data_IF_183503798671
#
_entry.id   IF_183503798671
#
_cell.length_a   1.000
_cell.length_b   1.000
_cell.length_c   1.000
_cell.angle_alpha   90.00
_cell.angle_beta   90.00
_cell.angle_gamma   90.00
#
_symmetry.space_group_name_H-M   'P 1'
#
loop_
_entity.id
_entity.type
_entity.pdbx_description
1 polymer ?
#
# COMPACT_ATOMS: atom_id res chain seq x y z
N UNK A 1 14.66 8.60 -35.14
CA UNK A 1 15.25 8.58 -36.81
C UNK A 1 16.18 7.78 -36.81
N UNK A 2 16.57 6.80 -38.38
CA UNK A 2 17.11 5.98 -38.66
C UNK A 2 18.97 6.40 -38.57
N UNK A 3 19.94 5.90 -37.58
CA UNK A 3 20.96 6.87 -37.66
C UNK A 3 21.80 6.57 -39.55
N UNK A 4 21.69 7.35 -39.95
CA UNK A 4 22.17 7.88 -41.28
C UNK A 4 24.15 7.48 -41.21
N UNK A 5 24.59 6.22 -42.29
CA UNK A 5 25.88 5.91 -42.59
C UNK A 5 26.22 6.10 -43.86
N UNK A 6 27.16 6.73 -44.11
CA UNK A 6 27.81 6.88 -45.72
C UNK A 6 27.72 5.27 -46.05
N UNK A 7 27.64 5.61 -47.74
CA UNK A 7 28.21 4.30 -48.68
C UNK A 7 29.63 3.31 -48.40
N UNK A 8 30.28 4.64 -48.05
CA UNK A 8 31.69 4.01 -48.20
C UNK A 8 31.99 3.36 -46.80
N UNK A 9 31.26 4.28 -45.57
CA UNK A 9 31.00 3.41 -44.07
C UNK A 9 30.80 2.55 -44.14
N UNK A 10 29.78 1.87 -44.85
CA UNK A 10 28.79 0.84 -44.88
C UNK A 10 29.68 -0.08 -45.49
N UNK A 11 30.14 0.11 -46.42
CA UNK A 11 31.09 -0.94 -47.56
C UNK A 11 32.03 -1.76 -46.87
N UNK A 12 32.96 -0.77 -45.54
CA UNK A 12 34.01 -0.84 -45.92
C UNK A 12 33.67 -1.92 -44.20
N UNK A 13 32.33 -1.36 -43.38
CA UNK A 13 31.83 -2.49 -42.43
C UNK A 13 31.60 -3.63 -42.98
N UNK A 14 30.71 -3.97 -43.71
CA UNK A 14 30.34 -5.01 -44.43
C UNK A 14 31.66 -5.66 -45.11
N UNK A 15 33.12 -5.31 -45.40
CA UNK A 15 34.03 -5.82 -46.14
C UNK A 15 35.37 -6.59 -44.92
N UNK A 16 34.74 -5.47 -43.94
CA UNK A 16 35.54 -5.79 -42.80
C UNK A 16 35.11 -7.31 -41.87
N UNK A 17 33.41 -7.19 -42.21
CA UNK A 17 32.60 -7.89 -40.88
C UNK A 17 32.41 -9.41 -41.99
N UNK A 18 32.76 -9.59 -43.30
CA UNK A 18 32.26 -10.21 -44.42
C UNK A 18 32.72 -11.75 -43.79
N UNK A 19 33.63 -12.15 -43.56
CA UNK A 19 33.96 -14.07 -42.84
C UNK A 19 32.57 -13.88 -41.60
N UNK A 20 32.46 -13.36 -41.09
CA UNK A 20 31.64 -13.91 -40.03
C UNK A 20 29.86 -12.98 -40.15
N UNK A 21 29.70 -12.63 -41.23
CA UNK A 21 28.48 -12.03 -41.75
C UNK A 21 27.75 -13.32 -42.62
N UNK A 22 29.10 -14.22 -43.47
CA UNK A 22 28.98 -15.41 -44.48
C UNK A 22 28.93 -16.75 -43.65
N UNK A 23 29.29 -16.58 -42.34
CA UNK A 23 29.66 -17.73 -41.27
C UNK A 23 27.44 -17.10 -40.59
N UNK A 24 26.88 -16.68 -40.65
CA UNK A 24 25.95 -16.68 -39.90
C UNK A 24 25.69 -15.86 -38.78
N UNK A 25 26.81 -15.32 -37.96
CA UNK A 25 27.43 -15.35 -36.79
C UNK A 25 26.75 -13.61 -36.90
N UNK A 26 26.40 -12.91 -37.68
CA UNK A 26 26.26 -11.39 -37.69
C UNK A 26 25.39 -11.26 -38.78
N UNK A 27 24.23 -10.48 -38.49
CA UNK A 27 23.32 -9.90 -39.32
C UNK A 27 23.36 -8.05 -39.49
N UNK A 28 23.41 -7.86 -40.38
CA UNK A 28 22.82 -6.40 -40.64
C UNK A 28 21.64 -5.88 -40.36
N UNK A 29 21.41 -5.37 -39.24
CA UNK A 29 20.35 -5.23 -38.72
C UNK A 29 20.37 -3.76 -38.17
N UNK A 30 19.67 -3.10 -38.01
CA UNK A 30 19.00 -1.73 -37.33
C UNK A 30 17.67 -1.74 -36.43
N UNK A 31 18.41 -1.80 -35.00
CA UNK A 31 17.39 -1.75 -33.79
C UNK A 31 16.99 0.07 -33.78
N UNK A 32 15.81 0.32 -33.99
CA UNK A 32 15.12 1.73 -33.93
C UNK A 32 14.22 1.79 -32.73
N UNK A 33 14.44 2.62 -30.88
CA UNK A 33 13.79 2.55 -30.00
C UNK A 33 13.11 3.90 -30.58
N UNK A 34 11.83 3.71 -30.73
CA UNK A 34 11.08 4.66 -30.96
C UNK A 34 10.13 5.32 -29.41
N UNK A 35 10.26 6.22 -28.83
CA UNK A 35 9.11 6.41 -27.56
C UNK A 35 8.00 6.87 -28.34
N UNK A 36 6.71 6.55 -27.95
CA UNK A 36 5.30 6.65 -28.51
C UNK A 36 4.59 7.25 -27.45
N UNK A 37 5.05 7.47 -25.93
CA UNK A 37 4.43 8.15 -25.00
C UNK A 37 5.38 8.17 -23.86
N UNK A 38 5.93 9.27 -23.08
CA UNK A 38 6.71 9.90 -22.25
C UNK A 38 6.12 9.00 -20.83
N UNK A 39 5.13 9.59 -20.93
CA UNK A 39 4.21 9.68 -19.32
C UNK A 39 2.60 9.46 -19.27
N UNK A 40 1.97 8.41 -20.16
CA UNK A 40 1.01 7.94 -20.11
C UNK A 40 0.27 7.70 -18.82
N UNK A 41 -0.55 8.16 -18.66
CA UNK A 41 -1.48 7.86 -17.09
C UNK A 41 -3.12 7.24 -17.65
N UNK A 42 -2.96 5.76 -17.24
CA UNK A 42 -4.43 5.36 -17.66
C UNK A 42 -5.14 6.16 -16.36
N UNK A 43 -6.97 5.98 -16.97
CA UNK A 43 -7.90 6.78 -16.59
C UNK A 43 -8.39 5.15 -15.79
N UNK A 44 -8.90 5.81 -14.41
CA UNK A 44 -9.70 4.84 -13.84
C UNK A 44 -10.86 3.96 -14.11
N UNK A 45 -11.42 5.07 -14.96
CA UNK A 45 -13.09 4.95 -15.78
C UNK A 45 -12.92 3.68 -17.45
N UNK A 46 -12.02 4.29 -18.52
CA UNK A 46 -11.54 3.87 -19.11
C UNK A 46 -10.66 3.39 -19.21
N UNK A 47 -10.30 1.88 -19.22
CA UNK A 47 -8.85 1.54 -19.12
C UNK A 47 -8.17 1.19 -20.57
N UNK A 48 -7.11 0.95 -21.14
CA UNK A 48 -6.21 1.08 -22.33
C UNK A 48 -6.20 -0.84 -21.83
N UNK A 49 -7.03 -1.34 -23.08
CA UNK A 49 -7.37 -2.56 -23.44
C UNK A 49 -6.33 -2.87 -24.64
N UNK A 50 -6.09 -1.82 -25.30
CA UNK A 50 -4.68 -2.58 -26.14
C UNK A 50 -4.30 -1.20 -26.86
N UNK A 51 -3.42 -1.38 -28.20
CA UNK A 51 -2.75 -0.49 -28.42
C UNK A 51 -2.87 -1.07 -30.14
N UNK A 52 -2.92 -0.05 -31.20
CA UNK A 52 -3.20 0.12 -32.54
C UNK A 52 -2.49 0.75 -33.12
N UNK A 53 -0.99 0.05 -33.71
CA UNK A 53 0.49 1.02 -33.95
C UNK A 53 0.38 0.92 -35.44
N UNK A 54 -0.04 1.54 -35.98
CA UNK A 54 0.20 2.49 -37.61
C UNK A 54 1.71 3.19 -38.05
N UNK A 55 1.65 2.49 -39.24
CA UNK A 55 3.07 3.23 -40.18
C UNK A 55 2.76 3.73 -41.02
N UNK A 56 2.61 5.03 -41.12
CA UNK A 56 2.57 5.45 -42.17
C UNK A 56 3.78 5.83 -43.91
N UNK A 57 4.19 4.56 -44.31
CA UNK A 57 4.99 4.29 -45.40
C UNK A 57 4.97 2.98 -46.23
N UNK A 58 4.94 3.48 -47.77
CA UNK A 58 4.77 2.24 -48.45
C UNK A 58 5.95 1.61 -49.04
N UNK A 59 7.23 2.60 -48.51
CA UNK A 59 8.67 2.41 -48.60
C UNK A 59 9.74 1.72 -47.71
N UNK A 60 8.83 1.25 -46.27
CA UNK A 60 9.80 1.35 -45.37
C UNK A 60 9.78 -0.47 -45.04
N UNK A 61 10.62 -1.71 -44.77
CA UNK A 61 10.83 -2.73 -44.72
C UNK A 61 11.11 -3.18 -43.51
N UNK A 62 10.33 -3.69 -42.34
CA UNK A 62 10.20 -4.18 -41.01
C UNK A 62 9.84 -5.57 -41.00
N UNK A 63 11.15 -6.27 -40.53
CA UNK A 63 11.34 -7.68 -40.15
C UNK A 63 10.41 -8.34 -39.11
N UNK A 64 10.99 -6.93 -37.44
CA UNK A 64 10.42 -7.45 -36.17
C UNK A 64 10.03 -5.95 -36.29
N UNK A 65 8.43 -6.07 -35.35
CA UNK A 65 8.21 -4.87 -34.27
C UNK A 65 8.08 -5.21 -33.00
N UNK A 66 8.55 -4.58 -31.79
CA UNK A 66 7.96 -4.94 -30.52
C UNK A 66 7.97 -3.74 -29.54
N UNK A 67 6.56 -3.98 -28.63
CA UNK A 67 6.31 -2.85 -28.16
C UNK A 67 6.55 -3.14 -26.62
N UNK A 68 7.19 -2.17 -25.80
CA UNK A 68 8.19 -1.95 -24.73
C UNK A 68 7.53 -1.31 -23.59
N UNK A 69 6.76 -1.96 -22.92
CA UNK A 69 5.94 -0.68 -21.79
C UNK A 69 6.55 -0.76 -20.38
N UNK A 70 7.04 0.82 -20.06
CA UNK A 70 8.03 0.96 -19.37
C UNK A 70 6.75 1.55 -17.99
N UNK A 71 7.23 0.99 -16.99
CA UNK A 71 6.44 1.18 -15.77
C UNK A 71 6.82 1.71 -15.00
N UNK A 72 6.63 3.23 -14.81
CA UNK A 72 7.11 4.36 -14.12
C UNK A 72 6.36 4.50 -13.14
N UNK A 73 6.31 3.60 -11.38
CA UNK A 73 5.78 3.92 -10.50
C UNK A 73 6.24 4.75 -9.43
N UNK A 74 5.75 5.76 -9.25
CA UNK A 74 6.45 6.40 -7.80
C UNK A 74 5.22 6.01 -6.39
N UNK A 75 6.16 6.76 -5.37
CA UNK A 75 5.86 6.65 -4.06
C UNK A 75 5.10 5.04 -3.45
N UNK A 76 4.14 4.69 -2.84
CA UNK A 76 3.78 3.72 -2.25
C UNK A 76 3.71 2.13 -3.38
N UNK A 77 3.55 2.94 -4.34
CA UNK A 77 3.11 2.25 -6.02
C UNK A 77 4.48 1.19 -6.24
N UNK A 78 5.50 2.38 -5.93
CA UNK A 78 7.15 1.75 -6.09
C UNK A 78 7.50 0.38 -5.32
N UNK A 79 7.12 0.83 -4.09
CA UNK A 79 8.28 0.26 -2.59
C UNK A 79 7.07 -0.77 -3.04
N UNK A 80 6.19 -1.03 -3.21
CA UNK A 80 5.20 -2.45 -3.49
C UNK A 80 5.44 -3.13 -4.32
N UNK A 81 5.82 -2.64 -5.77
CA UNK A 81 6.59 -2.97 -6.79
C UNK A 81 7.69 -4.09 -6.62
N UNK A 82 8.89 -2.83 -6.04
CA UNK A 82 10.12 -3.22 -6.54
C UNK A 82 10.25 -4.21 -5.00
N UNK A 83 9.37 -4.21 -4.10
CA UNK A 83 9.75 -4.91 -2.32
C UNK A 83 8.53 -5.49 -2.33
N UNK A 84 7.69 -6.48 -2.81
CA UNK A 84 6.43 -7.05 -1.73
C UNK A 84 6.61 -7.70 -0.55
N UNK A 85 7.73 -8.20 -0.12
CA UNK A 85 7.77 -9.12 0.78
C UNK A 85 7.94 -8.08 2.28
N UNK A 86 8.83 -7.17 2.09
CA UNK A 86 9.22 -5.64 2.99
C UNK A 86 8.01 -5.30 3.06
N UNK A 87 7.14 -4.98 1.87
CA UNK A 87 5.59 -3.89 2.67
C UNK A 87 4.44 -4.88 2.88
N UNK A 88 4.52 -5.83 2.36
CA UNK A 88 3.68 -7.17 3.16
C UNK A 88 3.95 -6.90 4.72
N UNK A 89 5.37 -7.22 5.07
CA UNK A 89 5.62 -7.69 6.33
C UNK A 89 5.20 -5.89 7.34
N UNK A 90 5.70 -4.97 6.74
CA UNK A 90 5.23 -3.74 6.85
C UNK A 90 4.02 -3.48 7.29
N UNK A 91 3.30 -3.56 6.42
CA UNK A 91 1.48 -3.74 6.23
C UNK A 91 0.89 -4.34 7.46
N UNK A 92 1.42 -5.89 7.32
CA UNK A 92 1.05 -6.72 8.19
C UNK A 92 1.59 -6.12 9.97
N UNK A 93 2.67 -5.61 9.92
CA UNK A 93 3.16 -5.20 11.40
C UNK A 93 2.08 -4.07 11.67
N UNK A 94 1.88 -3.01 10.89
CA UNK A 94 1.69 -2.19 11.08
C UNK A 94 -0.18 -2.02 11.87
N UNK A 95 -0.86 -3.18 10.88
CA UNK A 95 -2.34 -3.78 11.14
C UNK A 95 -2.17 -4.02 12.75
N UNK A 96 -1.27 -4.92 12.59
CA UNK A 96 -1.46 -5.78 14.25
C UNK A 96 -0.89 -4.22 15.47
N UNK A 97 -0.08 -3.57 14.98
CA UNK A 97 0.56 -2.42 16.13
C UNK A 97 -0.93 -1.79 16.24
N UNK A 98 -1.66 -1.01 15.48
CA UNK A 98 -3.18 -0.56 15.01
C UNK A 98 -3.93 -1.46 16.32
N UNK A 99 -4.50 -2.37 16.11
CA UNK A 99 -5.54 -3.96 16.58
C UNK A 99 -4.29 -3.54 18.21
N UNK A 100 -3.37 -3.80 18.20
CA UNK A 100 -2.82 -3.75 19.62
C UNK A 100 -2.97 -2.75 20.11
N UNK A 101 -3.27 -1.62 19.57
CA UNK A 101 -3.32 -0.12 20.20
C UNK A 101 -4.58 0.35 20.80
N UNK A 102 -5.50 0.35 20.02
CA UNK A 102 -7.41 0.18 20.49
C UNK A 102 -7.20 -0.70 21.53
N UNK A 103 -6.94 -2.11 21.22
CA UNK A 103 -7.39 -2.70 22.37
C UNK A 103 -6.64 -2.65 23.68
N UNK A 104 -5.48 -2.08 23.72
CA UNK A 104 -4.74 -1.07 24.96
C UNK A 104 -5.43 -0.04 25.55
N UNK A 105 -6.12 1.08 24.60
CA UNK A 105 -6.53 1.97 24.90
C UNK A 105 -7.65 1.54 25.45
N UNK A 106 -8.80 0.65 25.01
CA UNK A 106 -9.81 -0.04 25.50
C UNK A 106 -9.78 -0.56 27.13
N UNK A 107 -8.22 -1.49 27.13
CA UNK A 107 -8.73 -2.02 28.49
C UNK A 107 -8.15 -0.98 29.01
N UNK A 108 -7.28 0.10 29.25
CA UNK A 108 -6.93 1.11 30.34
C UNK A 108 -8.27 2.34 30.62
N UNK A 109 -8.76 2.21 29.37
CA UNK A 109 -10.15 3.00 29.78
C UNK A 109 -11.27 2.25 30.40
N UNK A 110 -12.03 0.89 30.28
CA UNK A 110 -12.38 0.09 31.08
C UNK A 110 -11.29 -0.07 32.32
N UNK A 111 -10.24 0.00 33.10
CA UNK A 111 -9.73 -0.11 33.87
C UNK A 111 -10.27 1.42 34.53
N UNK A 112 -9.96 2.38 34.20
CA UNK A 112 -9.99 3.51 34.95
C UNK A 112 -11.23 3.85 35.06
N UNK A 113 -12.27 3.83 34.37
CA UNK A 113 -13.37 3.40 35.10
C UNK A 113 -13.65 2.90 35.76
N UNK A 114 -13.40 1.41 35.59
CA UNK A 114 -14.02 0.30 36.73
C UNK A 114 -13.09 0.56 37.94
N UNK A 115 -11.75 1.09 38.05
CA UNK A 115 -11.12 1.78 39.41
C UNK A 115 -12.13 2.74 40.38
N UNK A 116 -12.37 3.97 39.43
CA UNK A 116 -13.41 4.30 39.96
C UNK A 116 -14.65 4.33 40.14
N UNK A 117 -15.67 2.91 39.58
CA UNK A 117 -16.55 2.95 40.38
C UNK A 117 -16.36 1.80 41.32
N UNK A 118 -15.34 0.97 41.48
CA UNK A 118 -15.06 -0.19 42.28
C UNK A 118 -14.79 0.60 44.27
N UNK A 119 -14.05 1.56 43.61
CA UNK A 119 -13.32 2.61 44.60
C UNK A 119 -14.65 3.50 45.50
N UNK A 120 -15.51 3.86 44.64
CA UNK A 120 -16.67 4.31 44.78
C UNK A 120 -17.67 3.59 45.99
N UNK A 121 -18.06 2.24 45.67
CA UNK A 121 -18.74 1.55 45.97
C UNK A 121 -18.20 0.58 46.79
N UNK A 122 -17.16 0.59 47.57
CA UNK A 122 -16.50 -0.39 48.83
C UNK A 122 -16.18 0.61 49.56
N UNK A 123 -16.14 1.80 49.64
CA UNK A 123 -16.58 2.82 50.56
C UNK A 123 -17.53 2.86 51.35
N UNK A 124 -18.26 2.37 51.68
CA UNK A 124 -19.77 2.21 52.64
C UNK A 124 -19.47 1.65 53.78
N UNK A 125 -19.19 2.75 54.60
CA UNK A 125 -18.94 2.18 56.22
C UNK A 125 -20.25 1.60 56.70
N UNK A 126 -20.04 0.28 57.18
CA UNK A 126 -21.47 -0.61 57.61
C UNK A 126 -22.31 0.43 58.76
N UNK A 127 -23.13 0.90 58.09
CA UNK A 127 -24.19 1.69 59.38
C UNK A 127 -24.62 -0.08 59.99
N UNK A 128 -24.11 0.11 61.41
CA UNK A 128 -24.49 -0.53 62.45
C UNK A 128 -25.63 -0.22 62.74
N UNK A 129 -26.77 -1.22 62.73
CA UNK A 129 -28.38 -0.51 62.82
C UNK A 129 -28.24 -1.19 64.45
N UNK A 130 -27.69 -0.03 64.91
CA UNK A 130 -28.07 -0.24 66.66
C UNK A 130 -28.82 0.77 67.34
N UNK A 131 -29.51 1.79 66.97
CA UNK A 131 -30.48 2.94 66.13
C UNK A 131 -32.09 3.17 66.63
N UNK A 132 -32.41 1.03 66.35
CA UNK A 132 -33.54 0.95 66.12
C UNK A 132 -34.51 0.25 67.49
N UNK A 133 -33.34 -0.18 68.13
CA UNK A 133 -33.62 -0.51 69.17
C UNK A 133 -34.09 0.65 70.36
N UNK A 134 -32.88 1.56 70.66
CA UNK A 134 -33.12 2.87 71.68
C UNK A 134 -34.55 3.27 71.57
N UNK A 135 -34.61 3.52 70.84
CA UNK A 135 -36.21 4.65 70.52
C UNK A 135 -37.89 4.10 70.77
N UNK A 136 -37.82 2.21 69.98
CA UNK A 136 -39.04 1.62 70.72
C UNK A 136 -39.42 1.72 72.28
N UNK A 137 -38.71 1.20 72.79
CA UNK A 137 -38.73 1.31 74.59
C UNK A 137 -38.79 2.82 74.96
N UNK A 138 -38.26 3.62 74.19
CA UNK A 138 -38.34 4.99 75.26
C UNK A 138 -39.85 5.67 75.10
N UNK A 139 -40.27 5.17 73.86
CA UNK A 139 -42.19 5.44 73.34
C UNK A 139 -42.76 5.26 74.21
N UNK A 140 -42.91 3.60 75.17
CA UNK A 140 -43.57 2.83 75.80
C UNK A 140 -43.33 3.36 77.52
N UNK A 141 -42.40 3.91 77.60
CA UNK A 141 -42.54 4.64 79.23
C UNK A 141 -43.14 5.88 79.49
N UNK A 142 -43.42 6.91 78.04
CA UNK A 142 -44.07 8.09 78.31
C UNK A 142 -45.63 7.94 78.00
N UNK A 143 -46.54 7.25 78.68
CA UNK A 143 -47.84 7.81 78.36
C UNK A 143 -48.19 9.29 78.57
N UNK A 144 -47.69 9.96 77.75
CA UNK A 144 -48.45 11.39 77.51
C UNK A 144 -47.81 11.96 76.70
N UNK A 145 -48.37 11.68 75.32
CA UNK A 145 -48.22 12.40 73.80
C UNK A 145 -49.23 12.83 73.76
N UNK A 146 -49.97 14.12 73.84
CA UNK A 146 -51.14 14.95 73.25
C UNK A 146 -50.80 15.38 71.72
#
# INVERSE_FOLDING_TARGET
>A
MLHYRSYLLQTLETLMLLPLMLMGVIEQKQHVLVELYSSYIDSAYKLATGAVIEIHSQRVQIYKAQLYIHAHFSGVRYVLYYFPFTSAVVGVMTNFMFLTGIILIGFVQDSSLWTRLFFGVWNKPNVRRDDMQGNAYQCERNTRCT
#
